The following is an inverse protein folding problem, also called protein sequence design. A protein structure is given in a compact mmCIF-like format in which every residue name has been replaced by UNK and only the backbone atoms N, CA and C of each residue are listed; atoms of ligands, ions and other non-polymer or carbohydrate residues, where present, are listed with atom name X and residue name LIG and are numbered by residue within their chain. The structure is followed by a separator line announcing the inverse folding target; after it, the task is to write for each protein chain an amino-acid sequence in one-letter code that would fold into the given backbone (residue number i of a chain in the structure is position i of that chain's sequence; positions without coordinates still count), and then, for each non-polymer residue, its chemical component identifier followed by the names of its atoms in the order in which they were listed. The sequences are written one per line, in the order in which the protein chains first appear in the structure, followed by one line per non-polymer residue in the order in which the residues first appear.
data_IF_771507997004
#
_entry.id   IF_771507997004
#
_cell.length_a   1.000
_cell.length_b   1.000
_cell.length_c   1.000
_cell.angle_alpha   90.00
_cell.angle_beta   90.00
_cell.angle_gamma   90.00
#
_symmetry.space_group_name_H-M   'P 1'
#
loop_
_entity.id
_entity.type
_entity.pdbx_description
1 polymer ?
#
# COMPACT_ATOMS: atom_id res chain seq x y z
N UNK A 1 39.30 37.14 -28.59
CA UNK A 1 38.69 36.56 -27.42
C UNK A 1 37.49 37.06 -27.02
N UNK A 2 36.29 36.57 -26.84
CA UNK A 2 35.63 37.61 -25.67
C UNK A 2 35.61 36.61 -24.37
N UNK A 3 35.87 37.41 -23.48
CA UNK A 3 36.46 36.85 -21.94
C UNK A 3 34.98 36.80 -21.28
N UNK A 4 34.08 37.33 -21.17
CA UNK A 4 32.56 36.96 -20.65
C UNK A 4 31.80 36.84 -21.75
N UNK A 5 31.05 35.49 -21.74
CA UNK A 5 29.62 35.34 -22.48
C UNK A 5 28.66 36.04 -21.41
N UNK A 6 27.89 36.94 -21.18
CA UNK A 6 27.01 37.89 -20.66
C UNK A 6 25.11 36.90 -20.97
N UNK A 7 25.35 36.07 -21.75
CA UNK A 7 24.11 35.21 -22.16
C UNK A 7 24.13 33.60 -21.50
N UNK A 8 25.61 33.58 -20.54
CA UNK A 8 25.36 32.16 -20.06
C UNK A 8 24.40 32.28 -18.78
N UNK A 9 24.18 30.69 -18.97
CA UNK A 9 23.00 30.54 -17.49
C UNK A 9 23.76 31.29 -16.76
N UNK A 10 24.84 31.45 -16.46
CA UNK A 10 25.50 31.92 -14.65
C UNK A 10 24.78 33.12 -14.54
N UNK A 11 24.31 34.15 -15.53
CA UNK A 11 24.24 35.64 -15.22
C UNK A 11 22.49 35.40 -15.06
N UNK A 12 21.57 34.27 -15.64
CA UNK A 12 20.49 34.11 -15.64
C UNK A 12 19.85 33.32 -14.18
N UNK A 13 18.81 34.36 -13.53
CA UNK A 13 18.63 33.53 -12.54
C UNK A 13 16.49 32.67 -12.66
N UNK A 14 16.22 32.03 -13.63
CA UNK A 14 15.53 31.23 -13.90
C UNK A 14 14.68 31.44 -12.30
N UNK A 15 13.55 32.17 -12.60
CA UNK A 15 12.24 31.44 -11.74
C UNK A 15 12.61 30.67 -11.46
N UNK A 16 11.97 30.23 -9.89
CA UNK A 16 11.94 28.75 -9.32
C UNK A 16 10.20 28.32 -9.57
N UNK A 17 10.36 27.15 -11.06
CA UNK A 17 9.50 26.34 -11.63
C UNK A 17 8.53 26.55 -10.30
N UNK A 18 6.95 27.04 -9.79
CA UNK A 18 6.36 26.29 -8.78
C UNK A 18 6.15 24.91 -8.77
N UNK A 19 6.16 24.66 -7.23
CA UNK A 19 6.47 23.08 -7.00
C UNK A 19 5.37 22.59 -7.63
N UNK A 20 5.39 21.77 -8.40
CA UNK A 20 4.40 20.84 -8.85
C UNK A 20 3.49 19.96 -7.87
N UNK A 21 2.67 20.42 -8.01
CA UNK A 21 1.30 19.63 -6.86
C UNK A 21 1.28 17.85 -7.09
N UNK A 22 1.57 17.61 -6.32
CA UNK A 22 1.47 15.92 -5.86
C UNK A 22 0.61 15.37 -6.67
N UNK A 23 0.60 14.60 -7.52
CA UNK A 23 -1.01 13.86 -8.24
C UNK A 23 -0.94 12.13 -7.18
N UNK A 24 -2.18 12.38 -6.34
CA UNK A 24 -2.34 11.17 -5.92
C UNK A 24 -3.44 11.16 -6.19
N UNK A 25 -4.16 9.67 -6.55
CA UNK A 25 -5.90 9.09 -6.31
C UNK A 25 -5.99 9.99 -5.01
N UNK A 26 -7.53 10.34 -4.74
CA UNK A 26 -8.23 10.29 -3.96
C UNK A 26 -8.67 8.84 -3.35
N UNK A 27 -9.25 8.63 -2.13
CA UNK A 27 -9.53 7.28 -1.39
C UNK A 27 -10.42 7.02 -2.50
N UNK A 28 -11.60 7.78 -2.87
CA UNK A 28 -12.59 6.62 -3.98
C UNK A 28 -11.80 6.57 -4.88
N UNK A 29 -11.12 7.50 -5.53
CA UNK A 29 -10.40 6.71 -6.57
C UNK A 29 -9.68 5.38 -6.63
N UNK A 30 -8.96 5.45 -5.80
CA UNK A 30 -8.34 4.02 -5.01
C UNK A 30 -8.97 3.44 -5.10
N UNK A 31 -9.75 2.75 -4.56
CA UNK A 31 -11.02 1.67 -4.19
C UNK A 31 -11.72 1.41 -5.49
N UNK A 32 -11.66 2.46 -6.08
CA UNK A 32 -12.85 1.90 -7.86
C UNK A 32 -11.62 1.60 -8.47
N UNK A 33 -10.62 2.24 -8.54
CA UNK A 33 -9.78 1.54 -9.43
C UNK A 33 -9.20 0.26 -9.14
N UNK A 34 -8.60 0.03 -7.66
CA UNK A 34 -8.69 -1.24 -7.48
C UNK A 34 -9.50 -2.29 -7.87
N UNK A 35 -11.48 -2.00 -7.33
CA UNK A 35 -11.56 -2.96 -7.91
C UNK A 35 -11.87 -2.97 -9.28
N UNK A 36 -11.90 -2.14 -10.18
CA UNK A 36 -11.78 -2.29 -11.64
C UNK A 36 -10.43 -3.09 -12.24
N UNK A 37 -9.56 -3.15 -11.37
CA UNK A 37 -8.24 -4.34 -11.77
C UNK A 37 -8.48 -5.29 -11.77
N UNK A 38 -9.11 -5.87 -10.36
CA UNK A 38 -9.52 -7.03 -10.00
C UNK A 38 -10.49 -7.72 -10.82
N UNK A 39 -11.63 -6.93 -11.56
CA UNK A 39 -12.39 -7.55 -12.23
C UNK A 39 -11.45 -7.01 -13.99
N UNK A 40 -10.67 -6.98 -14.06
CA UNK A 40 -9.67 -6.92 -15.01
C UNK A 40 -10.00 -8.38 -16.15
N UNK A 41 -10.40 -8.36 -17.58
CA UNK A 41 -9.79 -9.60 -17.98
C UNK A 41 -8.46 -10.30 -18.53
N UNK A 42 -7.60 -8.62 -18.94
CA UNK A 42 -6.32 -9.02 -19.49
C UNK A 42 -5.83 -8.95 -18.12
N UNK A 43 -5.10 -10.70 -17.99
CA UNK A 43 -3.91 -10.69 -16.78
C UNK A 43 -2.93 -9.89 -16.50
N UNK A 44 -2.22 -9.94 -17.68
CA UNK A 44 -1.07 -8.96 -17.63
C UNK A 44 -1.45 -7.64 -17.15
N UNK A 45 -2.55 -6.89 -17.56
CA UNK A 45 -3.10 -5.80 -17.13
C UNK A 45 -3.16 -5.62 -15.61
N UNK A 46 -4.13 -6.58 -15.37
CA UNK A 46 -4.28 -7.02 -13.70
C UNK A 46 -3.26 -7.04 -12.93
N UNK A 47 -1.81 -7.98 -13.26
CA UNK A 47 -0.89 -7.88 -12.48
C UNK A 47 0.06 -6.87 -12.76
N UNK A 48 0.39 -5.96 -13.66
CA UNK A 48 0.95 -4.49 -13.64
C UNK A 48 0.45 -3.15 -12.69
N UNK A 49 -1.02 -3.03 -12.71
CA UNK A 49 -1.49 -2.40 -12.18
C UNK A 49 -1.46 -2.62 -10.46
N UNK A 50 -1.65 -4.10 -10.12
CA UNK A 50 -1.49 -4.17 -8.75
C UNK A 50 0.43 -3.98 -8.59
N UNK A 51 1.17 -4.07 -8.94
CA UNK A 51 2.80 -3.82 -8.30
C UNK A 51 2.57 -2.40 -8.25
N UNK A 52 2.06 -1.77 -9.56
CA UNK A 52 2.29 0.00 -9.10
C UNK A 52 1.23 0.61 -7.99
N UNK A 53 -0.12 -0.20 -7.43
CA UNK A 53 -0.77 0.28 -6.74
C UNK A 53 -0.54 -0.45 -5.19
N UNK A 54 -0.25 -1.46 -5.35
CA UNK A 54 -0.27 -2.20 -4.12
C UNK A 54 1.62 -2.56 -3.81
N UNK A 55 2.52 -2.42 -4.50
CA UNK A 55 3.90 -2.30 -3.91
C UNK A 55 4.76 -0.81 -4.25
N UNK A 56 3.81 -0.42 -5.28
CA UNK A 56 4.80 1.32 -5.21
C UNK A 56 5.60 1.05 -6.09
N UNK A 57 5.45 0.05 -7.17
CA UNK A 57 7.25 0.11 -7.79
C UNK A 57 7.25 1.12 -8.80
N UNK A 58 8.31 1.58 -9.19
CA UNK A 58 8.55 2.27 -10.33
C UNK A 58 8.62 1.93 -11.67
N UNK A 59 8.23 2.21 -12.71
CA UNK A 59 8.06 2.06 -14.06
C UNK A 59 9.08 0.87 -15.13
N UNK A 60 10.18 2.15 -14.29
CA UNK A 60 11.37 1.05 -14.69
C UNK A 60 11.89 -0.35 -13.70
N UNK A 61 11.26 -0.61 -12.64
CA UNK A 61 11.42 -1.56 -11.86
C UNK A 61 10.47 -2.30 -12.30
N UNK A 62 9.32 -2.56 -12.56
CA UNK A 62 8.20 -3.13 -13.46
C UNK A 62 8.58 -3.85 -14.37
N UNK A 63 9.10 -3.20 -14.99
CA UNK A 63 10.18 -3.59 -16.49
C UNK A 63 11.61 -4.31 -16.71
N UNK A 64 11.89 -3.90 -15.49
CA UNK A 64 13.07 -4.97 -15.17
C UNK A 64 12.78 -6.29 -14.35
N UNK A 65 11.52 -6.44 -14.03
CA UNK A 65 11.25 -7.82 -13.08
C UNK A 65 11.30 -8.81 -13.23
N UNK A 66 12.24 -10.14 -12.56
CA UNK A 66 12.49 -11.77 -13.27
C UNK A 66 11.67 -12.27 -12.73
N UNK A 67 10.90 -13.66 -13.21
CA UNK A 67 10.18 -14.67 -11.94
C UNK A 67 10.92 -15.10 -10.87
N UNK A 68 12.19 -15.46 -11.20
CA UNK A 68 13.68 -15.47 -10.27
C UNK A 68 13.09 -13.98 -9.16
N UNK A 69 12.95 -12.91 -9.22
CA UNK A 69 12.76 -11.95 -8.39
C UNK A 69 11.54 -12.52 -7.24
N UNK A 70 10.71 -13.13 -7.62
CA UNK A 70 9.55 -13.56 -6.55
C UNK A 70 9.88 -14.46 -6.16
N UNK A 71 9.60 -14.51 -4.86
CA UNK A 71 8.97 -15.08 -4.05
C UNK A 71 8.58 -15.98 -3.12
N UNK A 72 7.66 -16.98 -3.74
CA UNK A 72 5.76 -17.62 -3.97
C UNK A 72 5.92 -17.99 -2.57
N UNK A 73 6.76 -18.11 -1.82
CA UNK A 73 6.62 -19.01 -0.51
C UNK A 73 6.40 -18.26 0.87
N UNK A 74 7.77 -16.93 0.43
CA UNK A 74 7.24 -15.92 1.76
C UNK A 74 6.63 -15.27 1.30
N UNK A 75 5.98 -14.63 0.44
CA UNK A 75 5.15 -13.83 -0.28
C UNK A 75 6.13 -12.35 -0.62
N UNK A 76 7.18 -12.68 -1.20
CA UNK A 76 7.81 -11.20 -1.17
C UNK A 76 8.34 -11.17 -2.78
N UNK A 77 8.78 -9.85 -3.39
CA UNK A 77 9.79 -9.32 -4.20
C UNK A 77 10.49 -8.72 -4.24
N UNK A 78 12.03 -9.09 -4.59
CA UNK A 78 13.30 -7.99 -5.20
C UNK A 78 13.43 -7.26 -5.57
N UNK A 79 13.16 -6.44 -5.51
CA UNK A 79 13.74 -5.13 -6.68
C UNK A 79 15.63 -5.35 -6.84
N UNK A 80 15.88 -5.70 -8.12
CA UNK A 80 17.28 -5.99 -8.48
C UNK A 80 17.71 -5.00 -9.32
N UNK A 81 17.19 -4.62 -10.49
CA UNK A 81 16.93 -3.93 -11.51
C UNK A 81 15.85 -3.22 -11.81
N UNK A 82 16.45 -1.74 -12.93
CA UNK A 82 15.55 -0.83 -13.38
C UNK A 82 15.45 -1.11 -14.84
N UNK A 83 14.91 -0.79 -15.85
CA UNK A 83 14.98 -0.68 -17.12
C UNK A 83 14.50 0.48 -18.11
N UNK A 84 14.67 1.48 -18.50
CA UNK A 84 14.77 2.63 -19.16
C UNK A 84 14.75 2.45 -20.51
N UNK A 85 13.90 3.12 -21.13
CA UNK A 85 13.86 3.63 -22.79
C UNK A 85 14.99 4.87 -22.69
N UNK A 86 15.92 4.85 -23.73
CA UNK A 86 16.69 6.27 -24.26
C UNK A 86 16.91 6.34 -25.86
N UNK A 87 15.91 7.37 -25.79
CA UNK A 87 16.28 7.76 -27.34
C UNK A 87 17.56 7.63 -28.26
N UNK A 88 17.25 6.80 -29.16
CA UNK A 88 18.92 6.48 -30.20
C UNK A 88 19.08 4.84 -29.69
N UNK A 89 18.82 4.52 -28.17
CA UNK A 89 20.02 3.40 -27.41
C UNK A 89 19.43 2.34 -27.20
N UNK A 90 17.66 2.17 -27.67
CA UNK A 90 16.48 1.33 -27.33
C UNK A 90 16.81 1.36 -25.55
N UNK A 91 16.10 0.10 -25.32
CA UNK A 91 16.36 -0.49 -23.66
C UNK A 91 17.28 -0.91 -23.14
N UNK A 92 18.02 0.01 -21.88
CA UNK A 92 18.97 0.02 -21.40
C UNK A 92 18.61 -0.61 -19.76
N UNK A 93 19.15 -1.12 -19.12
CA UNK A 93 19.26 -1.81 -18.23
C UNK A 93 19.96 -1.13 -17.03
N UNK A 94 19.92 -0.79 -16.23
CA UNK A 94 19.97 0.13 -15.28
C UNK A 94 20.21 -0.91 -13.89
N UNK A 95 21.38 -1.71 -13.41
CA UNK A 95 21.54 -1.84 -12.67
C UNK A 95 21.42 -0.86 -11.05
N UNK A 96 20.91 -1.22 -10.04
CA UNK A 96 21.03 -0.14 -8.63
C UNK A 96 22.41 0.45 -8.66
N UNK A 97 21.76 1.67 -8.78
CA UNK A 97 23.76 2.35 -8.37
C UNK A 97 24.13 2.26 -7.15
N UNK A 98 23.87 2.19 -6.17
CA UNK A 98 23.83 1.24 -4.79
C UNK A 98 23.15 0.25 -4.45
N UNK A 99 24.01 -0.97 -3.30
CA UNK A 99 23.06 -1.89 -2.60
C UNK A 99 22.15 -1.54 -1.91
N UNK A 100 21.99 -0.12 -1.51
CA UNK A 100 20.67 0.51 -0.80
C UNK A 100 19.19 0.75 -1.84
N UNK A 101 19.88 0.44 -3.28
CA UNK A 101 18.47 0.28 -4.22
C UNK A 101 17.90 -1.20 -4.19
N UNK A 102 18.81 -1.88 -3.76
CA UNK A 102 18.55 -3.28 -4.01
C UNK A 102 17.09 -3.71 -2.65
N UNK A 103 16.00 -4.19 -2.79
CA UNK A 103 15.26 -3.97 -1.92
C UNK A 103 14.60 -5.34 -1.60
N UNK A 104 14.04 -5.89 -0.67
CA UNK A 104 12.96 -7.28 -0.71
C UNK A 104 11.37 -6.66 -0.38
N UNK A 105 10.61 -6.90 -0.32
CA UNK A 105 9.64 -6.31 0.12
C UNK A 105 8.38 -7.19 0.16
N UNK A 106 7.74 -7.52 1.37
CA UNK A 106 6.31 -8.47 1.49
C UNK A 106 5.26 -7.65 0.48
N UNK A 107 4.41 -8.10 -0.28
CA UNK A 107 3.79 -8.32 -0.64
C UNK A 107 2.28 -8.59 -0.18
N UNK A 108 0.84 -8.36 -0.50
CA UNK A 108 -0.44 -8.85 -0.24
C UNK A 108 -0.51 -10.21 -0.93
N UNK A 109 -1.39 -11.08 -0.81
CA UNK A 109 -2.10 -12.09 -0.52
C UNK A 109 -2.26 -11.99 -2.21
N UNK A 110 -3.26 -11.22 -2.37
CA UNK A 110 -3.92 -10.68 -3.83
C UNK A 110 -2.93 -10.97 -4.99
N UNK A 111 -1.97 -10.08 -4.35
CA UNK A 111 -0.77 -9.58 -5.57
C UNK A 111 -0.15 -11.02 -5.80
N UNK A 112 0.21 -11.90 -4.73
CA UNK A 112 0.86 -13.19 -4.57
C UNK A 112 -0.49 -13.90 -5.68
N UNK A 113 -1.35 -14.15 -5.60
CA UNK A 113 -2.43 -14.71 -6.53
C UNK A 113 -2.39 -14.67 -7.57
N UNK A 114 -2.59 -13.65 -7.72
CA UNK A 114 -2.86 -13.12 -8.94
C UNK A 114 -1.39 -13.10 -9.89
N UNK A 115 -0.20 -13.07 -9.68
CA UNK A 115 0.90 -13.25 -9.79
C UNK A 115 1.11 -14.91 -10.14
N UNK A 116 0.72 -16.03 -9.63
CA UNK A 116 0.77 -17.43 -9.52
C UNK A 116 -0.19 -17.42 -10.84
N UNK A 117 -1.80 -16.91 -10.85
CA UNK A 117 -2.77 -16.92 -12.23
C UNK A 117 -2.06 -16.42 -13.33
N UNK A 118 -1.19 -15.02 -13.22
CA UNK A 118 -0.29 -14.77 -14.54
C UNK A 118 0.89 -15.62 -15.01
N UNK A 119 1.54 -16.20 -14.04
CA UNK A 119 2.53 -17.48 -14.55
C UNK A 119 1.99 -18.21 -15.09
N UNK A 120 0.92 -18.71 -14.76
CA UNK A 120 0.34 -19.90 -15.22
C UNK A 120 -0.20 -19.96 -16.59
N UNK A 121 -0.70 -18.56 -16.74
CA UNK A 121 -1.60 -17.61 -18.15
C UNK A 121 -0.09 -17.85 -19.31
N UNK A 122 1.27 -16.97 -18.78
CA UNK A 122 1.95 -16.88 -19.12
C UNK A 122 2.91 -18.47 -20.16
N UNK A 123 3.09 -19.70 -18.97
CA UNK A 123 3.32 -20.66 -19.03
C UNK A 123 2.62 -21.22 -20.41
N UNK A 124 1.28 -20.93 -20.11
CA UNK A 124 0.15 -21.32 -21.15
C UNK A 124 0.57 -21.12 -22.68
N UNK A 125 0.52 -19.77 -23.06
CA UNK A 125 1.01 -18.93 -23.90
C UNK A 125 2.49 -19.04 -24.37
N UNK A 126 3.51 -19.72 -23.82
CA UNK A 126 4.84 -19.73 -24.26
C UNK A 126 4.29 -21.28 -25.04
N UNK A 127 3.74 -22.20 -24.39
CA UNK A 127 3.68 -23.73 -25.00
C UNK A 127 2.56 -23.46 -26.06
N UNK A 128 1.90 -22.26 -26.49
CA UNK A 128 1.22 -22.17 -27.31
C UNK A 128 2.40 -21.34 -28.97
N UNK A 129 2.93 -20.88 -28.36
CA UNK A 129 3.93 -19.67 -29.39
C UNK A 129 4.99 -20.43 -29.87
N UNK A 130 5.43 -21.42 -28.93
CA UNK A 130 6.59 -22.66 -29.37
C UNK A 130 7.69 -21.97 -29.59
N UNK A 131 8.42 -22.31 -30.98
CA UNK A 131 10.23 -21.60 -31.31
C UNK A 131 10.06 -20.05 -31.66
N UNK A 132 8.51 -19.22 -31.70
CA UNK A 132 8.52 -17.78 -31.47
C UNK A 132 8.46 -17.03 -30.74
N UNK A 133 8.53 -17.52 -29.41
CA UNK A 133 8.77 -17.37 -28.46
C UNK A 133 10.32 -17.26 -27.87
N UNK A 134 11.33 -16.32 -27.36
CA UNK A 134 12.47 -15.95 -26.78
C UNK A 134 12.44 -16.42 -25.15
N UNK A 135 12.97 -17.52 -25.33
CA UNK A 135 13.20 -18.03 -23.83
C UNK A 135 14.02 -16.56 -23.18
N UNK A 136 13.18 -16.55 -21.73
CA UNK A 136 13.81 -15.68 -20.87
C UNK A 136 12.94 -15.70 -19.48
N UNK A 137 13.30 -14.91 -18.33
CA UNK A 137 12.70 -14.97 -17.45
C UNK A 137 12.10 -13.72 -16.82
N UNK A 138 11.46 -12.86 -17.72
CA UNK A 138 11.13 -11.87 -17.72
C UNK A 138 9.39 -11.67 -16.91
N UNK A 139 9.33 -11.30 -16.29
CA UNK A 139 7.75 -11.28 -15.55
C UNK A 139 6.64 -10.25 -16.74
N UNK A 140 7.07 -8.98 -17.17
CA UNK A 140 6.41 -8.79 -18.32
C UNK A 140 7.34 -8.81 -20.09
N UNK A 141 6.94 -9.84 -21.01
CA UNK A 141 7.46 -9.82 -22.26
C UNK A 141 6.07 -9.32 -23.35
N UNK A 142 6.77 -9.15 -24.51
CA UNK A 142 6.34 -8.69 -25.63
C UNK A 142 5.53 -10.33 -26.35
N UNK A 143 4.58 -10.55 -27.50
CA UNK A 143 3.86 -11.85 -27.71
C UNK A 143 5.36 -12.45 -28.25
N UNK A 144 6.82 -11.94 -28.89
CA UNK A 144 7.57 -12.56 -29.29
C UNK A 144 8.60 -13.04 -28.04
N UNK A 145 8.16 -12.73 -26.49
CA UNK A 145 9.07 -13.18 -25.49
C UNK A 145 10.05 -11.88 -25.03
N UNK A 146 10.16 -10.83 -26.10
CA UNK A 146 11.26 -9.87 -26.08
C UNK A 146 10.59 -8.92 -24.79
N UNK A 147 11.52 -8.24 -23.99
CA UNK A 147 10.88 -7.38 -22.73
C UNK A 147 10.78 -6.91 -23.60
N UNK A 148 8.98 -6.07 -22.40
CA UNK A 148 8.28 -5.55 -22.55
C UNK A 148 8.38 -3.58 -22.54
N UNK A 149 8.52 -2.83 -23.21
CA UNK A 149 8.97 -1.63 -23.39
C UNK A 149 8.11 -0.62 -22.33
N UNK A 150 8.88 0.48 -21.43
CA UNK A 150 8.54 0.79 -20.27
C UNK A 150 7.35 1.46 -20.59
N UNK A 151 7.04 1.91 -21.57
CA UNK A 151 5.96 2.83 -21.77
C UNK A 151 4.61 2.52 -22.36
N UNK A 152 4.59 0.76 -22.38
CA UNK A 152 3.45 0.08 -22.28
C UNK A 152 3.05 0.20 -21.20
N UNK A 153 3.34 0.18 -20.22
CA UNK A 153 2.46 0.16 -19.12
C UNK A 153 1.98 1.63 -19.31
N UNK A 154 2.52 2.55 -19.00
CA UNK A 154 1.80 3.91 -19.36
C UNK A 154 0.73 3.72 -20.00
N UNK A 155 0.60 3.09 -21.46
CA UNK A 155 -0.35 3.02 -22.49
C UNK A 155 -1.93 2.16 -21.42
N UNK A 156 -1.29 1.76 -20.97
CA UNK A 156 -2.36 0.33 -19.87
C UNK A 156 -2.80 1.07 -19.05
N UNK A 157 -2.27 1.93 -18.53
CA UNK A 157 -2.90 2.55 -17.17
C UNK A 157 -4.00 3.10 -17.77
N UNK A 158 -3.65 3.90 -18.79
CA UNK A 158 -4.10 5.27 -19.45
C UNK A 158 -5.74 4.48 -20.25
N UNK A 159 -5.62 3.15 -21.12
CA UNK A 159 -6.65 2.51 -21.01
C UNK A 159 -7.47 2.44 -20.33
N UNK A 160 -6.82 1.52 -19.10
CA UNK A 160 -7.85 1.27 -17.90
C UNK A 160 -8.60 2.44 -17.34
N UNK A 161 -7.88 3.63 -17.04
CA UNK A 161 -8.48 4.70 -16.43
C UNK A 161 -9.80 4.90 -17.48
N UNK A 162 -9.44 5.19 -18.83
CA UNK A 162 -10.65 5.64 -19.62
C UNK A 162 -11.85 4.55 -19.36
N UNK A 163 -11.37 3.23 -19.44
CA UNK A 163 -12.75 2.31 -19.39
C UNK A 163 -13.47 1.94 -17.95
N UNK A 164 -12.57 2.52 -16.43
CA UNK A 164 -13.07 2.90 -15.31
C UNK A 164 -14.19 4.35 -15.01
N UNK A 165 -14.05 5.07 -16.24
CA UNK A 165 -14.48 6.45 -16.44
C UNK A 165 -13.70 7.02 -15.09
N UNK A 166 -12.08 7.07 -14.84
CA UNK A 166 -11.58 7.94 -13.90
C UNK A 166 -10.49 8.73 -14.47
N UNK A 167 -10.70 9.81 -14.09
CA UNK A 167 -9.44 11.38 -14.51
C UNK A 167 -7.88 10.60 -14.78
N UNK A 168 -7.51 11.64 -15.39
CA UNK A 168 -5.88 10.97 -15.82
C UNK A 168 -5.04 10.60 -14.53
N UNK A 169 -4.54 9.93 -14.05
CA UNK A 169 -3.30 9.50 -13.40
C UNK A 169 -2.22 8.99 -14.01
N UNK A 170 -1.07 9.16 -13.49
CA UNK A 170 0.25 8.51 -13.86
C UNK A 170 0.73 7.06 -12.99
N UNK A 171 1.49 6.61 -13.81
CA UNK A 171 1.97 5.55 -12.84
C UNK A 171 2.63 6.10 -11.39
N UNK A 172 3.27 7.43 -11.66
CA UNK A 172 4.02 7.76 -10.71
C UNK A 172 3.12 8.15 -9.51
N UNK A 173 1.71 8.71 -9.57
CA UNK A 173 0.87 9.20 -9.04
C UNK A 173 0.18 7.75 -8.47
N UNK A 174 0.22 6.21 -8.79
CA UNK A 174 0.30 5.16 -8.88
C UNK A 174 0.72 4.47 -7.04
N UNK A 175 1.90 5.23 -7.48
CA UNK A 175 3.19 5.20 -6.36
C UNK A 175 2.65 6.02 -5.47
N UNK A 176 2.20 7.47 -5.44
CA UNK A 176 2.11 8.38 -4.70
C UNK A 176 1.07 7.95 -3.59
N UNK A 177 0.31 7.32 -4.36
CA UNK A 177 -1.10 6.66 -3.73
C UNK A 177 -0.69 5.73 -2.93
N UNK A 178 0.55 4.51 -3.16
CA UNK A 178 0.72 3.72 -2.14
C UNK A 178 1.36 4.44 -1.21
N UNK A 179 2.29 5.32 -1.35
CA UNK A 179 3.11 5.85 -0.06
C UNK A 179 2.06 6.30 0.88
N UNK A 180 0.84 7.36 0.41
CA UNK A 180 0.14 8.26 0.86
C UNK A 180 -0.68 7.18 1.92
N UNK A 181 -1.08 5.91 1.06
CA UNK A 181 -2.13 5.31 2.03
C UNK A 181 -1.30 4.45 3.17
N UNK A 182 0.07 3.77 2.44
CA UNK A 182 0.85 3.92 3.81
C UNK A 182 0.88 4.32 4.99
N UNK A 183 1.43 5.72 5.00
CA UNK A 183 1.44 6.84 6.10
C UNK A 183 0.33 7.03 6.71
N UNK A 184 -0.99 7.15 6.30
CA UNK A 184 -2.77 7.15 6.53
C UNK A 184 -2.30 5.86 7.28
N UNK A 185 -2.28 4.90 7.24
CA UNK A 185 -2.43 3.37 8.10
C UNK A 185 -1.35 3.37 9.14
N UNK A 186 -0.86 4.54 9.46
CA UNK A 186 0.14 4.61 10.40
C UNK A 186 1.44 3.78 10.65
N UNK A 187 1.62 3.36 9.38
CA UNK A 187 3.03 3.07 8.80
C UNK A 187 4.16 3.86 9.31
N UNK A 188 5.26 3.51 9.99
CA UNK A 188 6.60 4.38 9.90
C UNK A 188 7.15 5.10 8.76
N UNK A 189 7.25 6.44 8.69
CA UNK A 189 8.18 7.27 7.52
C UNK A 189 9.12 6.31 6.96
N UNK A 190 10.23 6.05 8.15
CA UNK A 190 11.16 5.26 7.67
C UNK A 190 10.85 3.96 7.04
N UNK A 191 10.04 3.08 7.45
CA UNK A 191 9.62 2.31 6.85
C UNK A 191 8.88 2.25 5.23
N UNK A 192 8.20 3.13 5.16
CA UNK A 192 7.40 3.91 4.11
C UNK A 192 8.80 4.09 2.87
N UNK A 193 9.83 4.52 3.49
CA UNK A 193 10.44 5.44 2.46
C UNK A 193 11.70 4.11 1.79
N UNK A 194 11.95 3.07 2.91
CA UNK A 194 12.93 1.86 2.54
C UNK A 194 11.81 1.31 1.41
N UNK A 195 10.55 1.10 1.80
CA UNK A 195 9.86 0.22 0.90
C UNK A 195 9.95 0.82 -0.34
N UNK A 196 9.85 2.57 -0.48
CA UNK A 196 10.12 2.88 -1.61
C UNK A 196 10.72 2.81 -2.08
N UNK A 197 12.34 2.36 -1.49
CA UNK A 197 13.32 3.08 -1.87
C UNK A 197 14.01 4.31 -2.11
N UNK A 198 13.67 5.19 -1.46
CA UNK A 198 14.21 6.39 -1.07
C UNK A 198 15.53 6.21 -0.65
N UNK A 199 16.74 6.83 -1.47
CA UNK A 199 18.33 7.25 -1.13
C UNK A 199 17.89 8.03 0.16
N UNK A 200 17.33 8.98 0.61
CA UNK A 200 17.20 9.81 1.60
C UNK A 200 15.35 10.29 1.74
N UNK A 201 15.13 9.91 2.64
CA UNK A 201 14.07 10.25 3.23
C UNK A 201 13.13 11.48 2.61
N UNK A 202 14.15 12.57 2.47
CA UNK A 202 13.86 13.77 1.96
C UNK A 202 13.44 14.11 0.96
N UNK A 203 13.29 12.95 -0.18
CA UNK A 203 13.53 12.86 -2.11
C UNK A 203 12.09 12.63 -1.92
N UNK A 204 11.36 12.60 -0.74
CA UNK A 204 9.49 13.02 -0.83
C UNK A 204 9.01 13.16 0.46
N UNK A 205 10.07 14.52 0.48
CA UNK A 205 8.68 15.47 2.19
C UNK A 205 7.98 15.66 1.66
N UNK A 206 7.67 16.77 0.83
CA UNK A 206 6.64 17.36 0.48
C UNK A 206 5.17 16.29 0.17
N UNK A 207 5.30 14.35 -0.40
CA UNK A 207 4.45 13.80 0.11
C UNK A 207 4.32 13.25 1.41
N UNK A 208 5.29 13.19 2.16
CA UNK A 208 5.49 12.73 3.00
C UNK A 208 4.12 14.30 4.12
N UNK A 209 4.87 15.46 3.64
CA UNK A 209 4.10 16.59 4.50
C UNK A 209 2.77 16.70 3.49
N UNK A 210 2.56 16.27 2.70
CA UNK A 210 0.75 16.23 2.15
C UNK A 210 0.09 15.40 3.17
N UNK A 211 0.61 13.59 3.18
CA UNK A 211 -0.46 12.96 3.81
C UNK A 211 0.18 12.97 5.08
N UNK A 212 0.84 13.39 6.01
CA UNK A 212 0.77 14.09 7.47
C UNK A 212 0.02 15.03 8.01
N UNK A 213 -0.08 15.82 6.84
CA UNK A 213 -1.65 16.76 7.34
C UNK A 213 -2.78 16.45 7.02
N UNK A 214 -2.95 15.05 6.53
CA UNK A 214 -4.52 14.48 6.77
C UNK A 214 -4.39 13.45 7.87
N UNK A 215 -3.15 12.88 8.45
CA UNK A 215 -2.69 11.99 9.31
C UNK A 215 -2.73 13.10 11.27
N UNK A 216 -2.83 14.10 10.73
CA UNK A 216 -2.36 15.06 11.88
C UNK A 216 -3.76 15.24 12.66
N UNK A 217 -4.79 15.36 12.43
CA UNK A 217 -5.90 15.17 12.58
C UNK A 217 -5.99 13.82 13.78
N UNK A 218 -5.72 12.19 13.15
CA UNK A 218 -5.78 11.11 13.84
C UNK A 218 -4.55 11.19 14.59
N UNK A 219 -3.41 11.76 14.50
CA UNK A 219 -2.35 11.99 15.77
C UNK A 219 -2.96 12.60 16.75
N UNK A 220 -3.53 14.02 16.85
CA UNK A 220 -4.29 14.84 17.73
C UNK A 220 -5.21 13.62 18.17
N UNK A 221 -6.06 13.28 17.88
CA UNK A 221 -7.26 12.54 18.49
C UNK A 221 -6.86 11.40 18.92
N UNK A 222 -5.60 10.53 18.47
CA UNK A 222 -4.88 9.61 19.50
C UNK A 222 -3.95 9.94 20.60
N UNK A 223 -3.54 11.33 20.38
CA UNK A 223 -3.33 12.01 21.60
C UNK A 223 -3.92 12.16 22.77
N UNK A 224 -5.09 12.63 22.09
CA UNK A 224 -6.09 13.08 22.56
C UNK A 224 -6.96 11.93 23.87
N UNK A 225 -6.69 10.51 23.10
CA UNK A 225 -7.66 9.50 23.30
C UNK A 225 -6.51 9.05 24.99
N UNK A 226 -5.58 9.11 24.41
CA UNK A 226 -4.23 8.66 25.46
C UNK A 226 -4.25 9.58 26.87
N UNK A 227 -4.81 10.38 26.64
CA UNK A 227 -4.46 11.28 28.28
C UNK A 227 -5.99 12.07 28.52
N UNK A 228 -7.52 11.28 27.73
CA UNK A 228 -8.35 11.35 28.21
C UNK A 228 -9.02 9.96 28.43
N UNK A 229 -8.54 9.01 28.22
CA UNK A 229 -8.83 7.36 28.66
C UNK A 229 -7.65 7.53 30.21
N UNK A 230 -6.23 8.00 30.19
CA UNK A 230 -5.61 7.91 31.96
C UNK A 230 -6.78 9.33 33.44
N UNK A 231 -7.13 10.70 32.21
CA UNK A 231 -7.80 11.22 32.68
C UNK A 231 -9.33 10.17 33.61
N UNK A 232 -10.04 9.71 32.72
CA UNK A 232 -11.12 8.81 33.01
C UNK A 232 -11.17 7.53 34.05
N UNK A 233 -9.70 6.52 33.75
CA UNK A 233 -9.23 6.03 34.42
C UNK A 233 -9.12 6.29 35.93
N UNK A 234 -8.38 7.62 36.46
CA UNK A 234 -7.83 8.26 37.38
C UNK A 234 -9.16 9.17 38.07
N UNK A 235 -10.39 9.22 37.03
CA UNK A 235 -11.87 9.68 37.74
C UNK A 235 -12.28 8.76 38.23
N UNK A 236 -12.18 7.94 38.00
CA UNK A 236 -12.71 6.12 37.95
C UNK A 236 -12.42 5.58 38.85
N UNK A 237 -11.22 5.64 39.85
CA UNK A 237 -10.27 5.50 40.63
C UNK A 237 -10.62 6.10 42.11
N UNK A 238 -10.44 7.78 41.70
CA UNK A 238 -10.80 8.67 42.12
C UNK A 238 -12.59 8.60 43.00
N UNK A 239 -13.12 8.20 42.35
CA UNK A 239 -14.96 7.73 42.77
C UNK A 239 -14.60 6.49 43.77
N UNK A 240 -14.07 5.36 43.33
CA UNK A 240 -13.98 4.51 44.29
C UNK A 240 -13.54 4.85 45.54
N UNK A 241 -12.70 5.75 45.43
CA UNK A 241 -12.30 5.90 46.58
C UNK A 241 -13.19 7.02 47.93
N UNK A 242 -13.88 7.20 47.56
CA UNK A 242 -14.93 8.26 48.24
C UNK A 242 -16.36 8.10 48.31
N UNK A 243 -16.54 6.56 48.28
CA UNK A 243 -17.90 6.28 48.64
C UNK A 243 -17.73 5.46 49.87
N UNK A 244 -18.03 5.76 50.72
CA UNK A 244 -18.64 5.53 52.07
C UNK A 244 -20.21 6.10 52.19
N UNK A 245 -20.95 5.03 51.58
CA UNK A 245 -22.55 5.29 52.15
C UNK A 245 -23.59 6.08 51.97
N UNK A 246 -24.36 5.96 50.74
CA UNK A 246 -25.78 6.21 50.90
C UNK A 246 -26.89 5.47 50.17
N UNK A 247 -27.16 4.50 50.31
CA UNK A 247 -28.59 3.70 49.34
C UNK A 247 -29.42 4.23 48.74
N UNK A 248 -29.45 3.08 47.89
CA UNK A 248 -30.68 2.79 46.52
C UNK A 248 -30.43 3.55 45.18
N UNK A 249 -29.77 3.07 44.24
CA UNK A 249 -29.54 2.41 43.30
C UNK A 249 -28.75 1.82 42.34
N UNK A 250 -27.79 1.27 43.14
CA UNK A 250 -26.49 0.65 42.21
C UNK A 250 -26.45 -0.84 42.25
N UNK A 251 -27.69 -1.48 42.74
CA UNK A 251 -27.62 -2.87 43.13
C UNK A 251 -27.65 -3.64 41.30
N UNK A 252 -27.86 -3.14 40.41
CA UNK A 252 -27.61 -3.64 38.76
C UNK A 252 -26.10 -3.66 38.09
N UNK A 253 -26.01 -2.80 38.51
CA UNK A 253 -24.07 -2.63 37.24
C UNK A 253 -23.39 -2.98 38.32
N UNK A 254 -23.63 -3.18 39.04
CA UNK A 254 -22.03 -3.66 40.24
C UNK A 254 -22.70 -5.14 40.28
N UNK A 255 -23.90 -5.91 40.29
CA UNK A 255 -24.51 -7.23 39.80
C UNK A 255 -23.96 -7.61 38.79
N UNK A 256 -24.12 -6.68 37.97
CA UNK A 256 -23.99 -7.19 36.59
C UNK A 256 -22.03 -7.13 35.83
N UNK A 257 -21.48 -6.55 36.79
CA UNK A 257 -19.92 -6.34 36.66
C UNK A 257 -19.46 -7.77 37.21
N UNK A 258 -20.05 -7.91 38.43
CA UNK A 258 -19.67 -9.27 39.25
C UNK A 258 -19.72 -10.72 38.68
N UNK A 259 -20.90 -10.53 37.56
CA UNK A 259 -21.59 -11.83 37.30
C UNK A 259 -20.73 -11.80 35.50
N UNK A 260 -20.50 -10.98 34.92
CA UNK A 260 -18.95 -11.14 33.74
C UNK A 260 -17.69 -11.13 34.31
N UNK A 261 -17.37 -10.48 35.29
CA UNK A 261 -16.32 -11.38 35.64
C UNK A 261 -16.25 -12.20 36.22
N UNK A 262 -17.16 -13.05 37.14
CA UNK A 262 -17.38 -14.94 36.95
C UNK A 262 -17.19 -15.21 36.02
N UNK A 263 -18.32 -15.36 35.08
CA UNK A 263 -17.90 -15.80 33.38
C UNK A 263 -16.73 -15.81 33.11
N UNK A 264 -15.86 -14.75 32.95
CA UNK A 264 -14.57 -14.54 32.29
C UNK A 264 -13.78 -15.61 32.92
N UNK A 265 -13.85 -15.77 34.21
CA UNK A 265 -12.82 -16.85 35.09
C UNK A 265 -13.33 -18.18 34.80
N UNK A 266 -14.28 -18.33 34.79
CA UNK A 266 -14.80 -19.69 34.26
C UNK A 266 -14.64 -19.93 32.98
N UNK A 267 -14.84 -18.97 31.81
CA UNK A 267 -14.31 -19.44 30.35
C UNK A 267 -12.47 -19.51 30.11
N UNK A 268 -12.50 -18.44 31.58
CA UNK A 268 -10.25 -18.92 31.13
C UNK A 268 -10.10 -17.32 30.39
N UNK A 269 -10.68 -16.15 30.02
CA UNK A 269 -9.92 -15.12 29.29
C UNK A 269 -9.34 -14.09 30.89
N UNK A 270 -8.29 -13.56 30.66
CA UNK A 270 -7.66 -12.81 31.49
C UNK A 270 -8.14 -11.38 31.62
N UNK A 271 -8.42 -10.78 30.07
CA UNK A 271 -8.62 -9.47 30.27
C UNK A 271 -10.02 -9.55 29.43
N UNK A 272 -10.59 -8.26 29.61
CA UNK A 272 -12.02 -8.08 29.04
C UNK A 272 -11.98 -8.15 27.78
N UNK A 273 -11.06 -7.33 27.23
CA UNK A 273 -11.13 -7.08 25.77
C UNK A 273 -10.85 -8.61 24.77
N UNK A 274 -10.37 -9.76 25.71
CA UNK A 274 -10.30 -11.20 24.79
C UNK A 274 -12.32 -11.74 25.39
N UNK A 275 -12.42 -10.98 25.63
CA UNK A 275 -13.67 -11.48 26.25
C UNK A 275 -15.06 -11.00 25.50
N UNK A 276 -14.86 -9.66 24.95
CA UNK A 276 -15.83 -8.94 24.28
C UNK A 276 -15.66 -9.47 22.35
N UNK A 277 -14.52 -10.02 22.64
CA UNK A 277 -13.88 -10.37 20.99
C UNK A 277 -14.56 -11.89 20.89
N UNK A 278 -14.75 -12.65 22.01
CA UNK A 278 -15.11 -13.63 22.10
C UNK A 278 -16.95 -14.01 22.06
N UNK A 279 -17.09 -12.82 22.54
CA UNK A 279 -19.14 -12.44 22.42
C UNK A 279 -19.29 -11.93 21.22
N UNK A 280 -18.42 -10.93 20.20
CA UNK A 280 -18.46 -10.76 19.35
C UNK A 280 -18.86 -12.01 17.80
N UNK A 281 -17.34 -12.51 18.56
CA UNK A 281 -17.54 -14.15 17.69
C UNK A 281 -18.80 -15.00 17.65
N UNK A 282 -19.39 -15.35 19.08
CA UNK A 282 -20.24 -16.04 19.43
C UNK A 282 -21.72 -15.30 18.40
N UNK A 283 -21.53 -13.80 18.42
CA UNK A 283 -23.13 -13.18 17.90
C UNK A 283 -22.88 -13.40 16.49
N UNK A 284 -21.67 -13.37 15.61
CA UNK A 284 -21.51 -13.47 14.57
C UNK A 284 -21.87 -14.88 13.80
N UNK A 285 -21.36 -15.74 14.86
CA UNK A 285 -21.91 -17.19 14.71
C UNK A 285 -23.01 -17.20 14.26
N UNK A 286 -24.14 -16.88 15.72
CA UNK A 286 -25.72 -17.05 15.50
C UNK A 286 -26.11 -16.33 14.74
N UNK A 287 -25.32 -15.21 14.03
CA UNK A 287 -25.88 -14.88 12.89
C UNK A 287 -25.90 -15.17 11.53
N UNK A 288 -24.94 -15.57 11.21
CA UNK A 288 -24.70 -16.67 10.26
C UNK A 288 -25.29 -18.10 10.09
N UNK A 289 -25.89 -18.75 11.82
CA UNK A 289 -26.99 -19.27 11.53
C UNK A 289 -28.25 -19.58 11.41
N UNK A 290 -28.60 -18.05 11.74
CA UNK A 290 -30.42 -17.45 11.47
C UNK A 290 -30.17 -17.50 10.07
N UNK A 291 -28.54 -16.94 8.94
CA UNK A 291 -29.05 -16.35 7.79
C UNK A 291 -28.83 -18.04 6.91
N UNK A 292 -28.79 -19.64 7.50
CA UNK A 292 -28.85 -20.75 7.25
C UNK A 292 -29.78 -22.12 7.19
N UNK A 293 -31.07 -20.91 7.89
CA UNK A 293 -31.97 -21.97 8.07
C UNK A 293 -33.34 -20.82 7.21
N UNK A 294 -33.15 -19.68 6.70
CA UNK A 294 -33.79 -19.46 5.55
C UNK A 294 -34.06 -19.76 4.28
#
# INVERSE_FOLDING_TARGET
MITDNYASADYINFPKRPPHKIECMSDEDAKRFYKFILDYPDIRYKSAMLLFLLAGFRRGEVAGLEWKDIDFDKGEITVSRSVTTVTGFGMIEKEPKTEMSKRTLAIPEVLLETLKEYKEWQTKRRAELGDYMEENDYLFTQENGKRLYPSTFTGWLNKMLREANIDHYSLHSLRHTNITLQIAAGVPIVTVAARAGHARASTTSDIYAYALRSTDKMAADKLGSIFSAQEKLAETLKLSDQETVSDTDETDAVAEFKHIKAEMQRLGFETLEEYEEYLDFLEMKRIKKRDFEM
#
